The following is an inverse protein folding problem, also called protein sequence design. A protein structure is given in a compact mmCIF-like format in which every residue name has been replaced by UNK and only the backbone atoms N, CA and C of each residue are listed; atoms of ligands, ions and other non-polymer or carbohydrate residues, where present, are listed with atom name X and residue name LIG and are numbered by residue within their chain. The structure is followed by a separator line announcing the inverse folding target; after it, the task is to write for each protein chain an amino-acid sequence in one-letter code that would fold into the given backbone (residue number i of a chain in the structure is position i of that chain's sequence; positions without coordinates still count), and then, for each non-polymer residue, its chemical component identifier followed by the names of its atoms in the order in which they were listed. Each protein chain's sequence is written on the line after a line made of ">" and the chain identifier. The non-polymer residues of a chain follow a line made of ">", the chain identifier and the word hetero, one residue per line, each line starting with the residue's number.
data_IF_345799073196
#
_entry.id   IF_345799073196
#
_cell.length_a   1.000
_cell.length_b   1.000
_cell.length_c   1.000
_cell.angle_alpha   90.00
_cell.angle_beta   90.00
_cell.angle_gamma   90.00
#
_symmetry.space_group_name_H-M   'P 1'
#
loop_
_entity.id
_entity.type
_entity.pdbx_description
1 polymer ?
#
# COMPACT_ATOMS: atom_id res chain seq x y z
N UNK A 1 -20.50 26.81 25.35
CA UNK A 1 -19.41 25.46 25.41
C UNK A 1 -20.36 24.20 25.27
N UNK A 2 -20.71 23.90 23.87
CA UNK A 2 -21.25 23.21 24.04
C UNK A 2 -20.69 21.69 23.37
N UNK A 3 -20.44 21.05 24.15
CA UNK A 3 -19.53 19.63 23.49
C UNK A 3 -20.54 18.82 23.11
N UNK A 4 -20.43 18.94 21.77
CA UNK A 4 -21.21 17.68 20.57
C UNK A 4 -20.83 16.70 20.34
N UNK A 5 -21.34 15.51 21.13
CA UNK A 5 -21.03 14.60 21.01
C UNK A 5 -21.44 13.81 19.84
N UNK A 6 -20.09 13.59 19.24
CA UNK A 6 -20.82 12.54 17.90
C UNK A 6 -21.16 11.29 18.16
N UNK A 7 -22.54 11.21 17.50
CA UNK A 7 -23.28 10.13 17.36
C UNK A 7 -22.52 8.96 16.68
N UNK A 8 -22.93 7.68 17.31
CA UNK A 8 -22.69 6.55 17.32
C UNK A 8 -22.46 6.15 15.37
N UNK A 9 -21.26 5.76 14.81
CA UNK A 9 -21.22 5.24 13.85
C UNK A 9 -21.36 3.95 13.70
N UNK A 10 -20.90 4.16 12.22
CA UNK A 10 -21.37 2.50 11.77
C UNK A 10 -20.99 1.33 11.80
N UNK A 11 -19.47 1.41 12.61
CA UNK A 11 -18.48 0.55 13.42
C UNK A 11 -18.42 0.27 15.09
N UNK A 12 -19.88 1.18 15.17
CA UNK A 12 -19.91 1.23 16.80
C UNK A 12 -20.92 0.03 17.19
N UNK A 13 -21.60 -0.74 16.11
CA UNK A 13 -22.36 -2.16 16.25
C UNK A 13 -21.72 -3.37 15.83
N UNK A 14 -21.99 -3.69 16.59
CA UNK A 14 -21.07 -5.66 16.36
C UNK A 14 -22.11 -6.31 15.31
N UNK A 15 -21.51 -6.63 13.96
CA UNK A 15 -22.76 -7.28 13.12
C UNK A 15 -22.61 -9.01 13.32
N UNK A 16 -23.23 -9.40 13.30
CA UNK A 16 -23.24 -10.63 13.21
C UNK A 16 -23.39 -11.44 12.20
N UNK A 17 -22.89 -12.45 11.74
CA UNK A 17 -22.30 -13.33 10.66
C UNK A 17 -23.03 -14.76 10.71
N UNK A 18 -23.50 -14.73 10.10
CA UNK A 18 -24.94 -16.30 9.88
C UNK A 18 -23.71 -17.46 11.01
N UNK A 19 -22.60 -17.66 10.60
CA UNK A 19 -21.78 -18.81 10.40
C UNK A 19 -20.47 -18.41 12.10
N UNK A 20 -20.28 -17.71 12.39
CA UNK A 20 -19.73 -17.18 14.03
C UNK A 20 -20.53 -16.05 14.84
N UNK A 21 -20.20 -16.20 15.88
CA UNK A 21 -20.63 -15.06 16.87
C UNK A 21 -19.81 -13.76 16.04
N UNK A 22 -20.41 -12.75 16.77
CA UNK A 22 -20.02 -11.34 16.01
C UNK A 22 -18.51 -11.14 17.44
N UNK A 23 -17.78 -10.62 16.82
CA UNK A 23 -16.55 -10.24 17.55
C UNK A 23 -16.84 -9.42 18.65
N UNK A 24 -15.84 -9.49 19.73
CA UNK A 24 -16.15 -8.16 20.28
C UNK A 24 -15.75 -6.94 20.14
N UNK A 25 -16.12 -5.90 20.40
CA UNK A 25 -16.56 -4.33 19.92
C UNK A 25 -15.19 -4.02 20.93
N UNK A 26 -14.00 -3.66 19.93
CA UNK A 26 -12.49 -3.24 20.45
C UNK A 26 -12.88 -2.19 20.84
N UNK A 27 -12.92 -2.16 21.76
CA UNK A 27 -12.63 -0.60 23.41
C UNK A 27 -11.91 0.76 22.55
N UNK A 28 -11.25 0.77 22.47
CA UNK A 28 -9.93 1.28 22.05
C UNK A 28 -9.47 1.85 20.61
N UNK A 29 -10.69 1.75 19.54
CA UNK A 29 -10.20 3.03 18.39
C UNK A 29 -9.04 2.40 18.06
N UNK A 30 -8.86 0.76 17.81
CA UNK A 30 -7.72 0.30 17.47
C UNK A 30 -8.14 0.25 15.66
N UNK A 31 -9.36 0.10 15.13
CA UNK A 31 -9.92 0.27 13.70
C UNK A 31 -9.57 1.72 12.80
N UNK A 32 -9.55 2.90 13.93
CA UNK A 32 -8.73 4.15 13.50
C UNK A 32 -7.38 4.27 12.89
N UNK A 33 -6.53 3.16 12.44
CA UNK A 33 -5.31 2.97 11.73
C UNK A 33 -6.41 3.00 10.15
N UNK A 34 -6.90 3.52 9.85
CA UNK A 34 -7.49 3.73 8.87
C UNK A 34 -7.03 5.34 8.50
N UNK A 35 -7.04 5.81 9.33
CA UNK A 35 -6.53 7.11 9.17
C UNK A 35 -5.03 7.57 9.28
N UNK A 36 -4.39 6.65 9.22
CA UNK A 36 -3.11 6.88 8.40
C UNK A 36 -2.77 7.83 7.14
N UNK A 37 -4.13 7.79 6.76
CA UNK A 37 -4.01 8.37 4.95
C UNK A 37 -4.51 9.70 5.22
N UNK A 38 -4.58 10.32 6.56
CA UNK A 38 -5.20 11.63 6.51
C UNK A 38 -4.05 12.34 7.07
N UNK A 39 -3.09 11.91 7.56
CA UNK A 39 -1.74 12.53 8.05
C UNK A 39 -0.63 12.66 6.67
N UNK A 40 -0.55 11.66 5.81
CA UNK A 40 0.15 11.47 4.84
C UNK A 40 0.14 12.48 3.96
N UNK A 41 -1.25 13.62 4.35
CA UNK A 41 -1.49 14.51 2.96
C UNK A 41 -0.83 15.93 3.66
N UNK A 42 -0.79 16.26 5.39
CA UNK A 42 -0.90 17.43 5.84
C UNK A 42 0.85 17.42 5.64
N UNK A 43 1.82 16.43 5.91
CA UNK A 43 3.60 17.00 6.10
C UNK A 43 3.71 17.18 5.12
N UNK A 44 3.36 17.78 3.57
CA UNK A 44 3.82 18.18 2.14
C UNK A 44 4.69 19.68 2.59
N UNK A 45 4.25 19.93 3.41
CA UNK A 45 4.91 21.45 3.26
C UNK A 45 6.01 21.95 4.25
N UNK A 46 7.17 21.07 4.33
CA UNK A 46 8.41 21.30 4.47
C UNK A 46 9.15 21.88 2.87
N UNK A 47 9.26 22.57 2.11
CA UNK A 47 10.39 22.81 0.83
C UNK A 47 11.41 23.83 1.67
N UNK A 48 12.62 22.76 1.74
CA UNK A 48 14.14 23.32 1.79
C UNK A 48 14.12 24.01 0.63
N UNK A 49 13.93 25.48 0.75
CA UNK A 49 14.06 26.05 0.08
C UNK A 49 15.62 26.21 -0.63
N UNK A 50 16.21 25.57 -1.73
CA UNK A 50 17.13 25.90 -2.64
C UNK A 50 17.07 27.59 -3.27
N UNK A 51 17.34 28.60 -2.82
CA UNK A 51 17.31 29.82 -4.36
C UNK A 51 18.44 29.86 -4.76
N UNK A 52 18.47 29.83 -5.95
CA UNK A 52 19.98 30.22 -6.44
C UNK A 52 19.70 31.71 -7.15
N UNK A 53 21.57 32.01 -7.02
CA UNK A 53 21.15 33.17 -7.45
C UNK A 53 21.11 33.36 -8.98
N UNK A 54 20.58 34.63 -9.27
CA UNK A 54 20.51 34.92 -10.77
C UNK A 54 22.04 35.10 -11.71
N UNK A 55 22.08 34.36 -12.55
CA UNK A 55 22.90 34.72 -13.69
C UNK A 55 22.61 34.14 -15.01
N UNK A 56 22.21 34.85 -15.78
CA UNK A 56 21.74 34.27 -17.44
C UNK A 56 23.33 33.96 -17.92
N UNK A 57 23.81 32.95 -18.12
CA UNK A 57 24.85 33.27 -18.91
C UNK A 57 24.52 32.02 -20.01
N UNK A 58 25.08 32.23 -21.73
CA UNK A 58 24.63 31.71 -22.65
C UNK A 58 25.90 30.18 -22.30
N UNK A 59 25.05 28.86 -21.72
CA UNK A 59 26.14 27.88 -21.79
C UNK A 59 27.14 27.47 -23.24
N UNK A 60 28.38 27.01 -23.16
CA UNK A 60 28.91 26.89 -24.31
C UNK A 60 28.98 25.51 -24.61
N UNK A 61 29.03 24.35 -25.95
CA UNK A 61 28.85 23.30 -26.21
C UNK A 61 29.38 22.27 -25.11
N UNK A 62 30.59 22.33 -24.11
CA UNK A 62 31.20 21.38 -23.61
C UNK A 62 29.76 21.41 -22.57
N UNK A 63 29.24 22.25 -22.18
CA UNK A 63 28.34 22.05 -20.80
C UNK A 63 27.68 21.25 -21.26
N UNK A 64 27.01 20.91 -22.44
CA UNK A 64 26.17 20.07 -22.63
C UNK A 64 26.67 18.47 -22.75
N UNK A 65 27.96 18.31 -22.78
CA UNK A 65 28.87 17.09 -22.82
C UNK A 65 28.47 16.68 -21.28
N UNK A 66 28.91 17.70 -20.81
CA UNK A 66 29.10 17.24 -18.94
C UNK A 66 27.80 16.81 -18.39
N UNK A 67 26.56 18.03 -18.90
CA UNK A 67 24.94 17.61 -18.89
C UNK A 67 24.81 16.34 -19.19
N UNK A 68 24.75 16.04 -20.07
CA UNK A 68 24.84 14.46 -20.67
C UNK A 68 25.48 13.17 -19.87
N UNK A 69 26.77 13.59 -19.38
CA UNK A 69 27.24 12.76 -18.76
C UNK A 69 26.89 12.32 -17.12
N UNK A 70 26.29 13.29 -17.40
CA UNK A 70 25.90 14.15 -15.48
C UNK A 70 24.24 13.22 -15.63
N UNK A 71 23.49 12.57 -16.53
CA UNK A 71 22.24 12.20 -16.83
C UNK A 71 23.01 11.17 -17.27
N UNK A 72 23.44 10.69 -17.61
CA UNK A 72 23.92 8.67 -17.92
C UNK A 72 24.53 8.74 -16.46
N UNK A 73 25.24 9.46 -15.92
CA UNK A 73 25.60 8.69 -14.61
C UNK A 73 24.69 8.14 -12.90
N UNK A 74 23.23 9.54 -13.68
CA UNK A 74 22.42 9.53 -12.68
C UNK A 74 21.66 7.95 -13.10
N UNK A 75 21.46 7.92 -14.12
CA UNK A 75 20.82 6.27 -14.68
C UNK A 75 21.00 5.17 -14.01
N UNK A 76 22.71 5.51 -14.21
CA UNK A 76 23.38 4.42 -13.42
C UNK A 76 23.16 4.16 -12.06
N UNK A 77 23.55 4.99 -11.23
CA UNK A 77 23.15 5.23 -9.76
C UNK A 77 21.60 4.68 -9.06
N UNK A 78 21.17 4.20 -10.20
CA UNK A 78 19.59 3.87 -9.65
C UNK A 78 19.59 2.60 -9.89
N UNK A 79 20.15 1.65 -10.22
CA UNK A 79 19.99 0.25 -10.35
C UNK A 79 19.38 -0.78 -9.31
N UNK A 80 19.66 -0.27 -7.98
CA UNK A 80 18.91 -0.69 -6.71
C UNK A 80 17.69 -0.50 -7.24
N UNK A 81 17.24 0.72 -7.21
CA UNK A 81 15.72 1.29 -7.34
C UNK A 81 15.03 0.97 -8.55
N UNK A 82 16.01 0.82 -9.84
CA UNK A 82 15.05 0.27 -10.96
C UNK A 82 15.06 -1.14 -10.51
N UNK A 83 15.66 -1.87 -10.09
CA UNK A 83 15.29 -3.22 -9.74
C UNK A 83 14.19 -3.33 -9.20
N UNK A 84 14.14 -2.78 -8.33
CA UNK A 84 12.89 -2.59 -7.05
C UNK A 84 11.66 -2.04 -7.80
N UNK A 85 11.74 -1.13 -8.61
CA UNK A 85 10.71 -0.59 -9.31
C UNK A 85 10.04 -1.34 -10.38
N UNK A 86 10.91 -1.85 -11.01
CA UNK A 86 10.24 -2.99 -12.42
C UNK A 86 10.24 -4.20 -11.35
N UNK A 87 10.30 -4.95 -10.10
CA UNK A 87 9.61 -6.06 -9.49
C UNK A 87 8.21 -5.15 -8.95
N UNK A 88 7.85 -4.30 -8.73
CA UNK A 88 6.83 -3.76 -8.28
C UNK A 88 5.84 -3.41 -9.33
N UNK A 89 6.47 -2.78 -10.18
CA UNK A 89 5.44 -2.93 -11.57
C UNK A 89 4.66 -4.18 -12.90
N UNK A 90 5.94 -4.75 -12.32
CA UNK A 90 5.58 -6.35 -12.84
C UNK A 90 4.57 -7.38 -12.28
N UNK A 91 4.77 -7.14 -10.81
CA UNK A 91 4.17 -7.59 -9.65
C UNK A 91 2.55 -7.19 -10.00
N UNK A 92 2.20 -6.22 -9.90
CA UNK A 92 0.89 -5.29 -9.95
C UNK A 92 0.39 -5.81 -11.22
N UNK A 93 1.07 -5.26 -12.17
CA UNK A 93 0.67 -5.55 -13.72
C UNK A 93 0.13 -6.85 -13.87
N UNK A 94 1.15 -8.21 -13.45
CA UNK A 94 0.10 -9.53 -13.11
C UNK A 94 -0.92 -9.52 -12.23
N UNK A 95 -1.33 -8.74 -11.63
CA UNK A 95 -2.45 -8.69 -10.57
C UNK A 95 -3.56 -7.93 -10.85
N UNK A 96 -3.49 -6.93 -11.78
CA UNK A 96 -4.45 -6.22 -12.72
C UNK A 96 -4.65 -6.85 -13.77
N UNK A 97 -3.87 -7.47 -14.51
CA UNK A 97 -4.43 -8.04 -15.39
C UNK A 97 -4.73 -9.57 -15.29
N UNK A 98 -4.71 -10.25 -14.03
CA UNK A 98 -5.49 -11.66 -13.92
C UNK A 98 -7.13 -11.77 -13.04
N UNK A 99 -6.95 -10.35 -13.16
CA UNK A 99 -8.55 -9.83 -12.25
C UNK A 99 -9.76 -10.31 -12.59
N UNK A 100 -10.62 -11.21 -13.01
CA UNK A 100 -11.85 -11.14 -12.84
C UNK A 100 -13.26 -10.96 -11.92
N UNK A 101 -14.09 -10.35 -12.87
CA UNK A 101 -15.32 -9.85 -12.10
C UNK A 101 -16.00 -11.28 -11.03
N UNK A 102 -16.04 -10.81 -9.66
CA UNK A 102 -16.50 -11.50 -8.79
C UNK A 102 -17.90 -12.50 -9.70
N UNK A 103 -18.57 -11.30 -10.04
CA UNK A 103 -20.08 -12.16 -10.78
C UNK A 103 -19.43 -13.34 -11.82
N UNK A 104 -18.61 -12.92 -12.96
CA UNK A 104 -18.08 -13.70 -13.35
C UNK A 104 -17.89 -15.30 -12.94
N UNK A 105 -16.95 -14.91 -11.71
CA UNK A 105 -16.56 -16.22 -10.90
C UNK A 105 -17.04 -17.10 -10.17
N UNK A 106 -18.13 -16.36 -9.64
CA UNK A 106 -19.11 -17.04 -8.83
C UNK A 106 -20.44 -17.80 -10.34
N UNK A 107 -20.50 -17.35 -11.31
CA UNK A 107 -21.45 -18.13 -12.26
C UNK A 107 -20.57 -19.11 -13.30
N UNK A 108 -19.53 -19.22 -13.49
CA UNK A 108 -18.70 -20.14 -13.72
C UNK A 108 -18.37 -21.45 -12.75
N UNK A 109 -19.19 -22.95 -13.85
CA UNK A 109 -19.27 -23.51 -13.23
C UNK A 109 -18.27 -24.84 -12.78
N UNK A 110 -16.97 -24.23 -12.64
CA UNK A 110 -15.95 -24.94 -12.75
C UNK A 110 -15.46 -23.82 -11.49
N UNK A 111 -15.63 -23.08 -10.88
CA UNK A 111 -15.69 -22.54 -9.74
C UNK A 111 -15.94 -23.38 -8.28
N UNK A 112 -15.24 -23.58 -7.17
CA UNK A 112 -15.58 -24.77 -6.31
C UNK A 112 -16.99 -23.39 -5.43
N UNK A 113 -17.30 -24.57 -5.22
CA UNK A 113 -18.28 -24.28 -3.68
C UNK A 113 -17.94 -23.51 -2.60
N UNK A 114 -17.04 -23.69 -2.15
CA UNK A 114 -16.12 -22.92 -1.05
C UNK A 114 -15.97 -21.52 -1.85
N UNK A 115 -15.26 -21.27 -2.74
CA UNK A 115 -14.79 -20.00 -3.10
C UNK A 115 -16.31 -19.18 -3.94
N UNK A 116 -17.30 -19.76 -4.25
CA UNK A 116 -18.71 -19.00 -4.75
C UNK A 116 -19.03 -18.83 -3.04
N UNK A 117 -19.18 -19.30 -2.09
CA UNK A 117 -19.54 -18.75 -1.09
C UNK A 117 -19.17 -17.85 -0.54
N UNK A 118 -17.86 -17.85 -0.14
CA UNK A 118 -16.59 -16.64 0.18
C UNK A 118 -16.79 -16.03 -1.13
N UNK A 119 -16.99 -15.55 -1.94
CA UNK A 119 -17.00 -14.69 -2.96
C UNK A 119 -18.80 -14.29 -2.52
N UNK A 120 -19.28 -15.09 -2.40
CA UNK A 120 -20.91 -14.80 -2.15
C UNK A 120 -21.36 -13.81 -1.23
N UNK A 121 -20.57 -13.92 0.70
CA UNK A 121 -20.37 -13.15 1.40
C UNK A 121 -20.07 -11.41 1.41
N UNK A 122 -18.87 -11.75 0.44
CA UNK A 122 -17.95 -10.34 -0.05
C UNK A 122 -19.17 -10.05 -0.89
N UNK A 123 -20.06 -10.20 -1.65
CA UNK A 123 -20.89 -9.48 -2.38
C UNK A 123 -22.27 -9.08 -1.59
N UNK A 124 -22.80 -9.14 -0.44
CA UNK A 124 -23.45 -9.04 0.38
C UNK A 124 -23.15 -8.01 1.16
N UNK A 125 -22.19 -8.75 1.70
CA UNK A 125 -21.23 -8.00 2.84
C UNK A 125 -20.68 -6.46 1.64
N UNK A 126 -20.93 -5.84 0.95
CA UNK A 126 -20.56 -4.66 0.13
C UNK A 126 -21.85 -3.66 -0.09
N UNK A 127 -22.62 -4.77 -0.39
CA UNK A 127 -24.37 -4.59 -0.70
C UNK A 127 -24.79 -3.62 0.97
N UNK A 128 -24.55 -4.56 1.68
CA UNK A 128 -24.81 -3.49 3.42
C UNK A 128 -24.33 -2.59 3.21
N UNK A 129 -22.75 -2.47 3.10
CA UNK A 129 -22.00 -1.19 3.33
C UNK A 129 -22.72 -0.26 2.52
N UNK A 130 -22.96 -0.34 1.21
CA UNK A 130 -23.74 0.81 0.25
C UNK A 130 -25.25 1.23 0.44
N UNK A 131 -26.01 0.19 1.39
CA UNK A 131 -27.62 0.61 1.22
C UNK A 131 -28.10 0.88 2.85
N UNK A 132 -26.65 0.31 3.51
CA UNK A 132 -27.24 0.26 4.94
C UNK A 132 -26.39 1.03 5.87
N UNK A 133 -25.11 1.22 5.31
CA UNK A 133 -23.93 2.12 6.01
C UNK A 133 -23.86 3.44 5.70
N UNK A 134 -24.83 3.44 4.12
CA UNK A 134 -24.16 4.67 3.51
C UNK A 134 -22.93 5.14 2.89
N UNK A 135 -21.89 4.36 2.95
CA UNK A 135 -20.85 4.39 1.98
C UNK A 135 -20.94 4.09 0.04
N UNK A 136 -19.74 4.82 -0.01
CA UNK A 136 -19.90 4.95 -1.56
C UNK A 136 -20.14 3.71 -2.45
N UNK A 137 -21.07 3.64 -3.75
CA UNK A 137 -20.88 2.62 -4.33
C UNK A 137 -19.73 2.59 -5.40
N UNK A 138 -18.58 2.26 -5.08
CA UNK A 138 -17.82 2.45 -6.17
C UNK A 138 -16.98 0.98 -6.47
N UNK A 139 -16.04 1.02 -7.04
CA UNK A 139 -15.54 -0.54 -8.13
C UNK A 139 -14.78 -1.45 -6.64
N UNK A 140 -14.63 -1.24 -5.81
CA UNK A 140 -14.04 -1.95 -4.33
C UNK A 140 -15.00 -2.86 -4.37
N UNK A 141 -14.11 -3.85 -4.50
CA UNK A 141 -14.46 -5.51 -3.68
C UNK A 141 -15.30 -6.09 -4.69
N UNK A 142 -15.33 -5.47 -6.27
CA UNK A 142 -16.08 -6.10 -7.39
C UNK A 142 -15.33 -7.17 -7.92
N UNK A 143 -13.69 -7.05 -7.90
CA UNK A 143 -13.56 -7.97 -8.26
C UNK A 143 -12.15 -9.33 -7.74
N UNK A 144 -12.16 -10.23 -8.16
CA UNK A 144 -11.14 -11.45 -7.88
C UNK A 144 -9.93 -11.79 -8.19
N UNK A 145 -9.12 -11.96 -7.76
CA UNK A 145 -7.81 -12.67 -8.30
C UNK A 145 -7.49 -13.92 -7.67
N UNK A 146 -7.15 -15.15 -8.92
CA UNK A 146 -6.17 -16.09 -7.52
C UNK A 146 -5.23 -15.68 -8.19
N UNK A 147 -4.31 -15.37 -6.95
CA UNK A 147 -2.87 -15.20 -7.08
C UNK A 147 -1.81 -16.24 -7.15
N UNK A 148 -2.27 -17.55 -6.46
CA UNK A 148 -1.69 -19.52 -7.50
C UNK A 148 -0.55 -18.93 -6.28
N UNK A 149 -0.58 -18.48 -4.82
CA UNK A 149 0.07 -18.37 -3.87
C UNK A 149 -0.12 -17.69 -2.37
N UNK A 150 0.07 -18.32 -1.18
CA UNK A 150 -0.33 -17.96 -0.03
C UNK A 150 -0.24 -16.23 0.23
N UNK A 151 0.07 -15.27 -0.12
CA UNK A 151 0.61 -13.43 -0.36
C UNK A 151 0.63 -13.37 -1.44
N UNK A 152 -0.10 -11.91 -1.35
CA UNK A 152 -0.12 -11.07 -2.77
C UNK A 152 1.35 -10.49 -2.91
N UNK A 153 1.95 -10.08 -1.73
CA UNK A 153 2.97 -9.35 -1.49
C UNK A 153 3.50 -9.66 -0.32
N UNK A 154 5.19 -9.50 -0.06
CA UNK A 154 5.61 -9.54 1.13
C UNK A 154 6.42 -8.07 1.55
N UNK A 155 5.93 -7.76 2.74
CA UNK A 155 5.84 -6.31 3.59
C UNK A 155 7.33 -6.09 4.47
N UNK A 156 8.39 -5.41 4.12
CA UNK A 156 9.82 -5.20 5.11
C UNK A 156 8.67 -4.23 6.11
N UNK A 157 9.48 -4.09 6.75
CA UNK A 157 8.79 -2.90 8.15
C UNK A 157 9.98 -2.92 9.21
N UNK A 158 10.78 -1.83 9.11
CA UNK A 158 12.09 -1.73 9.78
C UNK A 158 12.18 -0.51 10.52
N UNK A 159 12.57 -0.19 11.98
CA UNK A 159 13.02 0.68 12.62
C UNK A 159 14.26 0.62 12.96
N UNK A 160 15.04 2.00 13.98
CA UNK A 160 16.24 1.68 13.94
C UNK A 160 16.06 0.77 15.60
N UNK A 161 17.29 0.69 16.12
CA UNK A 161 17.20 -0.35 17.06
C UNK A 161 16.44 1.00 18.39
N UNK A 162 15.63 0.15 19.58
CA UNK A 162 14.75 0.47 20.71
C UNK A 162 14.18 1.71 19.78
N UNK A 163 13.67 2.06 18.95
CA UNK A 163 12.56 2.89 18.14
C UNK A 163 11.32 2.18 17.70
N UNK A 164 10.20 2.85 17.91
CA UNK A 164 9.12 2.09 17.52
C UNK A 164 8.34 3.70 16.41
N UNK A 165 9.71 3.88 15.72
CA UNK A 165 9.41 5.00 14.65
C UNK A 165 9.72 3.84 13.16
N UNK A 166 8.93 3.85 12.45
CA UNK A 166 9.23 3.09 11.27
C UNK A 166 10.12 3.77 10.63
N UNK A 167 11.52 3.53 9.61
CA UNK A 167 11.86 3.92 8.20
C UNK A 167 11.06 4.06 7.17
N UNK A 168 11.01 5.25 6.56
CA UNK A 168 9.70 5.26 5.62
C UNK A 168 11.07 5.33 4.10
N UNK A 169 10.29 4.88 3.67
CA UNK A 169 10.71 4.67 1.91
C UNK A 169 9.62 5.73 1.15
N UNK A 170 10.06 6.65 0.32
CA UNK A 170 9.89 7.91 -0.92
C UNK A 170 9.92 7.45 -2.03
N UNK A 171 8.64 7.57 -2.55
CA UNK A 171 8.52 7.67 -4.06
C UNK A 171 7.60 8.62 -4.71
N UNK A 172 8.63 9.04 -6.00
CA UNK A 172 7.58 10.02 -6.71
C UNK A 172 6.11 10.13 -6.68
N UNK A 173 5.46 9.56 -7.01
CA UNK A 173 4.05 9.37 -7.46
C UNK A 173 3.67 8.81 -5.85
N UNK A 174 3.81 8.00 -5.31
CA UNK A 174 3.00 6.87 -4.11
C UNK A 174 3.25 7.80 -2.64
N UNK A 175 4.20 9.09 -2.89
CA UNK A 175 4.67 9.97 -1.61
C UNK A 175 5.48 8.74 -0.20
N UNK A 176 5.35 9.46 0.67
CA UNK A 176 6.52 7.91 1.66
C UNK A 176 5.38 7.13 2.37
N UNK A 177 5.92 6.30 2.74
CA UNK A 177 5.12 5.06 3.45
C UNK A 177 6.12 4.47 4.24
N UNK A 178 6.00 3.72 5.42
CA UNK A 178 6.57 3.03 6.32
C UNK A 178 6.70 1.41 6.44
N UNK A 179 6.23 1.11 4.83
CA UNK A 179 6.33 -0.37 4.41
C UNK A 179 6.79 -0.67 3.40
N UNK A 180 7.93 -1.34 3.05
CA UNK A 180 8.48 -1.89 1.66
C UNK A 180 8.21 -3.01 1.20
N UNK A 181 7.07 -3.12 0.40
CA UNK A 181 6.43 -4.47 -0.28
C UNK A 181 7.04 -5.11 -1.83
N UNK A 182 7.33 -6.36 -1.66
CA UNK A 182 7.84 -7.49 -2.39
C UNK A 182 6.59 -8.00 -3.11
N UNK A 183 6.85 -8.48 -4.30
CA UNK A 183 6.52 -9.70 -5.05
C UNK A 183 6.76 -10.92 -5.07
N UNK A 184 8.27 -10.52 -4.25
CA UNK A 184 8.85 -11.60 -4.35
C UNK A 184 9.95 -11.87 -2.87
N UNK A 185 9.50 -13.29 -2.31
CA UNK A 185 9.77 -13.21 -0.62
C UNK A 185 11.32 -13.15 -0.53
N UNK A 186 12.07 -13.53 -1.70
CA UNK A 186 13.33 -13.71 -1.50
C UNK A 186 13.71 -12.75 -1.82
N UNK A 187 13.42 -11.68 -2.08
CA UNK A 187 13.36 -9.89 -2.41
C UNK A 187 13.51 -9.50 -1.49
N UNK A 188 12.17 -9.48 -0.55
CA UNK A 188 11.82 -8.99 0.69
C UNK A 188 13.21 -9.62 1.61
N UNK A 189 13.07 -10.68 1.66
CA UNK A 189 14.58 -11.71 2.71
C UNK A 189 15.81 -11.15 2.94
N UNK A 190 16.45 -10.52 1.34
CA UNK A 190 17.32 -9.84 0.91
C UNK A 190 17.26 -8.64 1.56
N UNK A 191 16.52 -7.95 1.40
CA UNK A 191 16.80 -6.60 1.43
C UNK A 191 16.18 -6.25 3.36
N UNK A 192 15.42 -6.96 3.58
CA UNK A 192 15.78 -7.09 5.15
C UNK A 192 17.16 -7.45 5.81
N UNK A 193 17.56 -8.26 5.34
CA UNK A 193 19.03 -8.98 6.40
C UNK A 193 19.90 -7.64 5.80
N UNK A 194 19.62 -6.93 4.56
CA UNK A 194 20.80 -5.71 4.48
C UNK A 194 20.21 -4.68 5.51
N UNK A 195 18.93 -4.28 5.53
CA UNK A 195 18.39 -3.28 6.70
C UNK A 195 18.99 -3.82 7.89
N UNK A 196 19.24 -4.96 8.62
CA UNK A 196 19.52 -5.56 9.77
C UNK A 196 20.94 -5.57 9.83
N UNK A 197 21.58 -5.86 8.91
CA UNK A 197 22.87 -5.36 8.82
C UNK A 197 23.80 -3.31 9.17
N UNK A 198 22.41 -2.91 8.67
CA UNK A 198 22.55 -1.65 8.69
C UNK A 198 22.29 -0.92 10.35
N UNK A 199 21.87 -2.54 11.25
CA UNK A 199 21.35 -1.71 12.65
C UNK A 199 19.83 -1.64 12.99
N UNK A 200 19.10 -1.97 11.70
CA UNK A 200 17.52 -1.67 12.30
C UNK A 200 16.76 -2.74 12.57
N UNK A 201 16.37 -3.08 13.09
CA UNK A 201 14.81 -4.19 13.39
C UNK A 201 14.14 -4.14 13.07
N UNK A 202 14.07 -5.37 12.06
CA UNK A 202 13.42 -5.50 10.58
C UNK A 202 12.40 -7.09 10.92
N UNK A 203 11.14 -6.45 10.28
CA UNK A 203 10.46 -7.65 9.97
C UNK A 203 9.86 -7.68 8.72
N UNK A 204 9.78 -8.86 8.29
CA UNK A 204 9.05 -9.05 7.33
C UNK A 204 7.88 -9.85 7.10
N UNK A 205 6.56 -9.50 6.14
CA UNK A 205 5.24 -10.07 6.70
C UNK A 205 4.70 -10.30 5.34
N UNK A 206 3.79 -11.53 5.14
CA UNK A 206 3.14 -11.53 4.33
C UNK A 206 1.74 -10.91 4.23
N UNK A 207 0.98 -10.36 3.10
CA UNK A 207 -0.09 -9.53 2.78
C UNK A 207 -1.24 -10.87 2.40
N UNK A 208 -1.57 -11.07 2.45
CA UNK A 208 -3.15 -12.46 1.96
C UNK A 208 -3.79 -11.84 0.49
#
# INVERSE_FOLDING_TARGET
>A
MTLEILGPRADDDPVPLGHRPPEQPVSHRAANQVDLHADMLTDFARPSACNPPGARARAPRRAARIAGAALVLATLAGCASTRYLMQAGAGEWRVLRARRSIVNVIDDPKTSEGLVRQLGEVREARRFAWQKLGLPDNDSYKSYVNVGRRYVVWNVVAAPEFSVRPKEWCYPIAGCVTYHGFFHQSAARSYARRLRHQGYDVVVEGVP
#
